data_IF_416160649980
#
_entry.id   IF_416160649980
#
_cell.length_a   1.000
_cell.length_b   1.000
_cell.length_c   1.000
_cell.angle_alpha   90.00
_cell.angle_beta   90.00
_cell.angle_gamma   90.00
#
_symmetry.space_group_name_H-M   'P 1'
#
loop_
_entity.id
_entity.type
_entity.pdbx_description
1 polymer ?
#
# COMPACT_ATOMS: atom_id res chain seq x y z
N UNK A 1 -7.51 -0.43 12.86
CA UNK A 1 -6.99 -0.47 11.47
C UNK A 1 -6.71 -1.67 11.47
N UNK A 2 -7.45 -2.31 9.83
CA UNK A 2 -7.42 -3.64 9.78
C UNK A 2 -6.11 -3.60 8.48
N UNK A 3 -5.15 -4.63 8.79
CA UNK A 3 -4.32 -4.61 7.11
C UNK A 3 -4.17 -6.25 6.80
N UNK A 4 -4.35 -6.23 5.51
CA UNK A 4 -4.27 -7.36 4.60
C UNK A 4 -3.01 -7.39 3.79
N UNK A 5 -1.76 -7.96 4.15
CA UNK A 5 -0.83 -8.56 3.49
C UNK A 5 -1.35 -9.08 2.21
N UNK A 6 -0.35 -9.42 0.52
CA UNK A 6 -0.79 -9.69 -0.57
C UNK A 6 -0.49 -11.66 -0.34
N UNK A 7 -1.31 -12.84 -0.35
CA UNK A 7 -1.19 -13.59 -0.71
C UNK A 7 0.03 -14.18 -0.94
N UNK A 8 0.41 -13.67 -2.32
CA UNK A 8 1.18 -14.12 -2.58
C UNK A 8 2.49 -14.32 -2.22
N UNK A 9 3.22 -15.07 -2.36
CA UNK A 9 4.26 -15.13 -1.35
C UNK A 9 5.64 -14.74 -1.84
N UNK A 10 6.09 -13.96 -2.61
CA UNK A 10 6.79 -12.94 -3.49
C UNK A 10 6.65 -11.58 -3.37
N UNK A 11 5.54 -11.39 -2.91
CA UNK A 11 4.77 -9.86 -3.16
C UNK A 11 4.71 -9.54 -1.66
N UNK A 12 5.70 -9.19 -0.83
CA UNK A 12 5.58 -8.81 1.32
C UNK A 12 5.63 -8.23 0.87
N UNK A 13 5.44 -6.85 -0.05
CA UNK A 13 4.93 -5.34 0.29
C UNK A 13 4.01 -4.84 0.20
N UNK A 14 3.22 -5.92 -0.77
CA UNK A 14 1.96 -5.37 -1.23
C UNK A 14 0.95 -5.78 -0.28
N UNK A 15 0.17 -4.65 -0.17
CA UNK A 15 -0.88 -4.78 1.18
C UNK A 15 -2.26 -4.07 0.84
N UNK A 16 -3.12 -4.13 1.61
CA UNK A 16 -4.22 -3.31 1.36
C UNK A 16 -4.58 -2.93 2.94
N UNK A 17 -5.04 -2.00 2.93
CA UNK A 17 -5.64 -1.60 4.94
C UNK A 17 -6.68 -0.73 4.52
N UNK A 18 -7.62 -0.98 5.79
CA UNK A 18 -8.54 0.01 6.32
C UNK A 18 -8.57 0.23 7.82
N UNK A 19 -9.11 1.69 7.46
CA UNK A 19 -9.63 2.05 8.54
C UNK A 19 -10.53 2.77 9.06
N UNK A 20 -11.35 2.65 10.17
CA UNK A 20 -12.51 2.51 10.53
C UNK A 20 -12.37 3.34 12.25
N UNK A 21 -13.63 4.29 12.05
CA UNK A 21 -13.91 5.13 12.99
C UNK A 21 -15.51 5.55 13.26
N UNK A 22 -16.17 5.13 14.51
CA UNK A 22 -17.47 4.88 14.72
C UNK A 22 -18.08 3.56 13.82
N UNK A 23 -17.42 2.37 13.56
CA UNK A 23 -17.63 1.92 12.91
C UNK A 23 -18.11 2.27 11.41
N UNK A 24 -17.72 3.33 11.10
CA UNK A 24 -17.40 3.92 9.50
C UNK A 24 -16.41 3.24 8.78
N UNK A 25 -16.26 3.70 7.56
CA UNK A 25 -15.09 3.46 7.00
C UNK A 25 -14.27 4.88 6.92
N UNK A 26 -13.19 5.01 7.37
CA UNK A 26 -12.70 6.52 7.67
C UNK A 26 -11.63 6.38 6.49
N UNK A 27 -10.79 5.64 6.12
CA UNK A 27 -10.04 5.42 4.82
C UNK A 27 -9.40 4.19 4.61
N UNK A 28 -9.10 4.12 3.25
CA UNK A 28 -8.09 3.24 2.89
C UNK A 28 -6.65 3.32 2.33
N UNK A 29 -6.06 2.22 2.41
CA UNK A 29 -4.95 2.00 1.89
C UNK A 29 -4.21 0.77 1.06
N UNK A 30 -3.75 1.67 -0.07
CA UNK A 30 -2.90 0.11 -1.08
C UNK A 30 -1.67 0.54 -1.29
N UNK A 31 -0.88 -0.16 -0.92
CA UNK A 31 0.42 -0.43 -1.57
C UNK A 31 0.36 -1.57 -2.88
N UNK A 32 0.84 -1.41 -3.51
CA UNK A 32 1.38 -2.04 -4.96
C UNK A 32 2.72 -1.95 -5.73
N UNK A 33 3.77 -2.64 -5.65
CA UNK A 33 4.88 -2.78 -5.55
C UNK A 33 5.72 -3.64 -7.02
N UNK A 34 6.40 -2.78 -8.07
CA UNK A 34 7.35 -4.07 -8.66
C UNK A 34 8.21 -4.85 -8.36
N UNK A 35 8.54 -6.19 -8.61
CA UNK A 35 9.56 -6.74 -7.83
C UNK A 35 10.24 -7.34 -9.29
N UNK A 36 11.93 -7.59 -8.74
CA UNK A 36 12.33 -8.23 -9.87
C UNK A 36 12.65 -9.69 -9.74
N UNK A 37 13.63 -10.10 -10.69
CA UNK A 37 13.37 -11.52 -10.46
C UNK A 37 13.98 -11.83 -8.76
N UNK A 38 14.56 -11.75 -8.41
CA UNK A 38 14.68 -12.11 -6.85
C UNK A 38 13.69 -11.92 -6.20
N UNK A 39 12.55 -11.62 -6.43
CA UNK A 39 10.95 -10.86 -5.70
C UNK A 39 11.81 -9.80 -4.52
N UNK A 40 12.48 -8.67 -4.80
CA UNK A 40 12.82 -7.34 -4.06
C UNK A 40 11.88 -6.31 -4.91
N UNK A 41 11.78 -5.38 -3.58
CA UNK A 41 10.52 -4.33 -3.85
C UNK A 41 11.34 -3.37 -4.73
N UNK A 42 11.47 -3.11 -6.01
CA UNK A 42 11.94 -2.23 -6.50
C UNK A 42 11.22 -0.39 -6.56
N UNK A 43 10.46 -0.57 -6.67
CA UNK A 43 9.41 0.84 -6.36
C UNK A 43 8.17 0.21 -6.45
N UNK A 44 7.68 0.48 -5.44
CA UNK A 44 5.99 1.10 -4.77
C UNK A 44 5.45 1.78 -5.15
N UNK A 45 4.41 2.18 -5.56
CA UNK A 45 2.94 2.82 -5.23
C UNK A 45 2.10 2.72 -4.04
N UNK A 46 2.14 3.63 -3.12
CA UNK A 46 1.05 3.79 -2.17
C UNK A 46 0.03 4.80 -2.64
N UNK A 47 -1.14 4.32 -2.32
CA UNK A 47 -2.33 5.41 -2.16
C UNK A 47 -2.98 5.22 -1.26
N UNK A 48 -3.45 6.35 -0.67
CA UNK A 48 -3.79 6.76 0.89
C UNK A 48 -5.71 7.46 0.34
N UNK A 49 -6.29 6.47 0.70
CA UNK A 49 -7.60 7.61 0.46
C UNK A 49 -8.43 8.03 1.99
N UNK A 50 -8.62 9.28 1.57
CA UNK A 50 -9.54 9.81 3.03
C UNK A 50 -10.79 9.53 3.04
N UNK A 51 -11.58 8.94 3.30
CA UNK A 51 -13.32 8.81 2.71
C UNK A 51 -14.02 9.39 4.00
N UNK A 52 -13.34 9.88 5.00
CA UNK A 52 -13.92 11.24 6.34
C UNK A 52 -14.15 12.43 5.59
N UNK A 53 -13.56 12.81 4.68
CA UNK A 53 -13.88 14.33 3.83
C UNK A 53 -14.79 13.94 2.81
N UNK A 54 -15.39 15.09 2.70
CA UNK A 54 -16.28 15.43 0.91
C UNK A 54 -15.77 16.64 0.63
N UNK A 55 -14.98 16.53 -1.00
CA UNK A 55 -15.25 15.51 -1.45
C UNK A 55 -13.79 14.33 -1.31
N UNK A 56 -13.80 12.89 -1.28
CA UNK A 56 -13.04 12.01 -0.89
C UNK A 56 -11.98 12.97 -1.28
N UNK A 57 -10.72 12.79 -0.59
CA UNK A 57 -9.21 13.19 -0.71
C UNK A 57 -8.06 11.44 -1.02
N UNK A 58 -7.54 11.83 -2.34
CA UNK A 58 -6.88 10.91 -2.55
C UNK A 58 -5.12 11.57 -2.70
N UNK A 59 -4.38 10.60 -1.83
CA UNK A 59 -2.75 10.40 -1.58
C UNK A 59 -2.04 9.67 -2.63
N UNK A 60 -1.09 9.83 -3.47
CA UNK A 60 -0.46 9.06 -4.37
C UNK A 60 1.04 9.25 -3.79
N UNK A 61 1.74 8.27 -3.66
CA UNK A 61 2.96 8.32 -3.09
C UNK A 61 4.08 7.17 -3.96
N UNK A 62 5.34 8.05 -4.33
CA UNK A 62 6.08 6.71 -4.85
C UNK A 62 7.33 6.49 -3.69
N UNK A 63 7.22 5.55 -3.35
CA UNK A 63 8.49 4.52 -2.83
C UNK A 63 9.61 4.09 -3.59
N UNK A 64 10.89 4.43 -3.32
CA UNK A 64 11.86 4.30 -4.68
C UNK A 64 12.74 3.54 -3.80
N UNK A 65 12.72 2.08 -3.60
CA UNK A 65 13.44 1.42 -3.05
C UNK A 65 15.21 1.25 -4.03
N UNK A 66 16.93 1.02 -3.51
CA UNK A 66 17.70 0.59 -3.22
C UNK A 66 17.83 -0.62 -2.90
N UNK A 67 18.10 -1.38 -4.13
CA UNK A 67 18.62 -2.56 -4.10
C UNK A 67 20.39 -3.01 -4.53
N UNK A 68 21.23 -3.27 -3.21
CA UNK A 68 22.99 -3.63 -3.58
C UNK A 68 22.45 -5.19 -4.02
N UNK A 69 23.41 -5.89 -4.95
CA UNK A 69 23.37 -7.36 -5.33
C UNK A 69 24.83 -7.65 -4.54
N UNK A 70 25.63 -8.42 -3.82
CA UNK A 70 26.41 -8.87 -3.31
C UNK A 70 26.80 -10.11 -4.14
#
# INVERSE_FOLDING_TARGET
MTAKPSAASRKKLDYTAVSWVDDRQAGNVRQSSEYDANANPADCRLVIVDESVKPTVSHHHTIKNRIDYY
#
